data_IF_098394385094
#
_entry.id   IF_098394385094
#
_cell.length_a   1.000
_cell.length_b   1.000
_cell.length_c   1.000
_cell.angle_alpha   90.00
_cell.angle_beta   90.00
_cell.angle_gamma   90.00
#
_symmetry.space_group_name_H-M   'P 1'
#
loop_
_entity.id
_entity.type
_entity.pdbx_description
1 polymer ?
#
# COMPACT_ATOMS: atom_id res chain seq x y z
N UNK A 1 38.74 -31.98 23.19
CA UNK A 1 39.38 -30.53 23.88
C UNK A 1 38.27 -29.96 22.48
N UNK A 2 37.37 -28.81 23.54
CA UNK A 2 36.75 -28.21 22.26
C UNK A 2 37.35 -26.55 22.27
N UNK A 3 37.92 -25.85 21.08
CA UNK A 3 37.95 -24.65 20.56
C UNK A 3 36.96 -23.70 20.66
N UNK A 4 36.78 -23.04 21.95
CA UNK A 4 35.77 -21.84 22.09
C UNK A 4 36.24 -20.82 21.17
N UNK A 5 35.48 -20.70 19.89
CA UNK A 5 35.54 -19.46 18.33
C UNK A 5 34.99 -18.70 19.38
N UNK A 6 35.69 -17.45 19.65
CA UNK A 6 34.97 -16.15 20.05
C UNK A 6 34.93 -15.38 18.66
N UNK A 7 33.46 -14.95 18.48
CA UNK A 7 33.07 -13.97 17.46
C UNK A 7 33.63 -12.49 18.48
N UNK A 8 35.30 -12.30 18.39
CA UNK A 8 35.45 -10.74 18.21
C UNK A 8 35.21 -9.88 16.73
N UNK A 9 33.78 -9.77 16.72
CA UNK A 9 33.87 -8.61 15.48
C UNK A 9 34.62 -7.11 15.50
N UNK A 10 34.77 -7.07 14.44
CA UNK A 10 36.34 -5.91 13.69
C UNK A 10 35.74 -4.66 14.80
N UNK A 11 36.66 -3.97 15.16
CA UNK A 11 36.23 -3.27 15.95
C UNK A 11 35.91 -1.96 15.10
N UNK A 12 36.31 -1.74 13.88
CA UNK A 12 36.56 -0.66 13.06
C UNK A 12 34.56 -0.48 12.64
N UNK A 13 34.48 -0.85 12.73
CA UNK A 13 32.84 -0.97 12.50
C UNK A 13 32.16 -0.34 13.83
N UNK A 14 32.39 -0.87 15.00
CA UNK A 14 31.57 0.42 15.47
C UNK A 14 31.88 2.10 15.66
N UNK A 15 32.98 2.21 15.13
CA UNK A 15 33.53 3.70 15.28
C UNK A 15 32.55 4.17 14.15
N UNK A 16 32.65 3.84 13.00
CA UNK A 16 32.11 3.78 11.80
C UNK A 16 30.42 4.03 12.26
N UNK A 17 30.02 3.48 12.71
CA UNK A 17 28.81 3.30 13.12
C UNK A 17 28.50 4.76 13.96
N UNK A 18 29.27 4.92 15.47
CA UNK A 18 28.95 6.01 16.26
C UNK A 18 29.07 7.37 15.36
N UNK A 19 30.39 7.57 14.33
CA UNK A 19 30.48 8.67 13.21
C UNK A 19 29.02 8.68 12.60
N UNK A 20 28.21 8.05 11.63
CA UNK A 20 27.17 7.80 11.62
C UNK A 20 26.24 8.68 12.29
N UNK A 21 26.05 8.25 13.37
CA UNK A 21 25.00 8.53 14.28
C UNK A 21 25.12 9.70 14.85
N UNK A 22 26.40 10.19 15.08
CA UNK A 22 26.43 11.66 15.01
C UNK A 22 26.33 12.78 14.25
N UNK A 23 26.61 12.38 13.08
CA UNK A 23 26.34 13.14 12.06
C UNK A 23 24.65 13.29 11.42
N UNK A 24 24.03 12.07 12.18
CA UNK A 24 22.49 12.14 11.90
C UNK A 24 22.36 13.46 13.06
N UNK A 25 21.22 14.34 12.12
CA UNK A 25 20.12 15.64 13.42
C UNK A 25 19.50 14.88 14.32
N UNK A 26 19.79 15.18 15.04
CA UNK A 26 18.50 14.82 16.64
C UNK A 26 17.23 14.28 16.33
N UNK A 27 16.56 15.64 15.34
CA UNK A 27 15.00 15.04 14.68
C UNK A 27 15.01 13.51 13.95
N UNK A 28 16.22 13.06 13.01
CA UNK A 28 15.82 12.12 12.06
C UNK A 28 16.43 10.97 13.46
N UNK A 29 17.24 10.76 14.04
CA UNK A 29 17.67 10.31 15.18
C UNK A 29 16.54 9.87 15.97
N UNK A 30 15.90 10.83 15.86
CA UNK A 30 14.29 10.22 17.22
C UNK A 30 13.30 9.74 16.05
N UNK A 31 13.09 10.22 14.78
CA UNK A 31 12.24 9.71 13.16
C UNK A 31 12.90 8.21 13.11
N UNK A 32 13.66 7.91 13.15
CA UNK A 32 14.33 6.56 12.93
C UNK A 32 14.17 5.24 14.25
N UNK A 33 14.67 6.17 15.37
CA UNK A 33 14.45 4.96 16.16
C UNK A 33 13.03 5.09 16.56
N UNK A 34 12.21 5.74 16.29
CA UNK A 34 10.59 5.65 16.21
C UNK A 34 9.93 4.43 15.40
N UNK A 35 10.59 4.14 14.76
CA UNK A 35 10.08 3.83 13.37
C UNK A 35 10.56 2.24 13.60
N UNK A 36 11.78 1.81 14.20
CA UNK A 36 12.40 0.95 14.47
C UNK A 36 11.50 0.30 15.64
N UNK A 37 11.15 1.45 16.76
CA UNK A 37 10.32 0.61 17.41
C UNK A 37 9.13 0.44 17.63
N UNK A 38 8.24 0.66 16.63
CA UNK A 38 7.50 0.19 16.17
C UNK A 38 6.00 2.06 17.09
N UNK A 39 6.76 2.80 17.60
CA UNK A 39 6.24 3.89 18.19
C UNK A 39 5.45 4.44 16.73
N UNK A 40 3.87 5.09 17.52
CA UNK A 40 3.43 5.66 16.30
C UNK A 40 4.43 6.76 15.75
N UNK A 41 4.58 7.04 14.95
CA UNK A 41 5.36 8.08 14.22
C UNK A 41 4.80 9.56 14.30
N UNK A 42 5.20 10.39 14.53
CA UNK A 42 4.23 11.74 13.84
C UNK A 42 3.82 11.93 12.66
N UNK A 43 4.05 11.10 11.89
CA UNK A 43 3.48 11.09 10.23
C UNK A 43 3.02 9.63 10.19
N UNK A 44 2.47 8.84 11.59
CA UNK A 44 1.52 7.43 11.23
C UNK A 44 -0.11 8.36 11.20
N UNK A 45 -0.38 8.42 10.14
CA UNK A 45 -2.33 8.41 9.71
C UNK A 45 -3.39 8.38 10.85
N UNK A 46 -4.03 8.85 12.04
CA UNK A 46 -4.51 8.20 12.23
C UNK A 46 -5.68 8.06 11.59
N UNK A 47 -6.26 6.93 11.92
CA UNK A 47 -7.12 6.21 11.11
C UNK A 47 -8.41 6.59 11.99
N UNK A 48 -9.32 7.60 11.60
CA UNK A 48 -10.23 8.62 12.43
C UNK A 48 -10.97 8.26 11.64
N UNK A 49 -12.70 7.96 11.93
CA UNK A 49 -13.92 7.07 11.12
C UNK A 49 -14.57 8.25 10.13
N UNK A 50 -14.02 9.70 10.58
CA UNK A 50 -14.29 10.72 9.26
C UNK A 50 -13.08 10.29 8.35
N UNK A 51 -11.88 10.28 8.29
CA UNK A 51 -10.85 9.68 7.42
C UNK A 51 -11.30 8.42 6.38
N UNK A 52 -11.55 7.63 7.21
CA UNK A 52 -12.39 6.19 6.89
C UNK A 52 -13.32 6.46 5.66
N UNK A 53 -14.46 7.03 6.05
CA UNK A 53 -15.43 7.33 5.40
C UNK A 53 -15.35 8.09 4.33
N UNK A 54 -14.51 9.38 3.95
CA UNK A 54 -14.37 9.99 2.66
C UNK A 54 -13.24 9.93 2.30
N UNK A 55 -12.21 8.63 2.65
CA UNK A 55 -11.78 8.09 1.76
C UNK A 55 -12.16 7.09 0.91
N UNK A 56 -13.33 6.19 1.63
CA UNK A 56 -14.02 5.34 0.93
C UNK A 56 -14.91 6.21 -0.19
N UNK A 57 -15.63 7.08 0.27
CA UNK A 57 -16.66 7.82 -1.00
C UNK A 57 -15.56 8.24 -2.31
N UNK A 58 -14.47 8.62 -1.80
CA UNK A 58 -13.32 9.09 -2.74
C UNK A 58 -13.20 8.34 -3.84
N UNK A 59 -12.45 6.98 -3.32
CA UNK A 59 -11.86 5.99 -3.91
C UNK A 59 -13.23 5.60 -4.95
N UNK A 60 -14.67 5.05 -4.35
CA UNK A 60 -15.76 4.97 -5.02
C UNK A 60 -15.87 5.60 -6.40
N UNK A 61 -16.00 6.98 -5.97
CA UNK A 61 -15.82 8.00 -7.22
C UNK A 61 -14.52 7.79 -8.30
N UNK A 62 -13.79 7.25 -7.85
CA UNK A 62 -12.00 7.28 -8.38
C UNK A 62 -12.54 6.04 -9.70
N UNK A 63 -13.09 5.03 -8.88
CA UNK A 63 -13.26 3.89 -9.71
C UNK A 63 -14.32 4.36 -10.58
N UNK A 64 -14.93 4.50 -10.13
CA UNK A 64 -16.53 5.08 -11.26
C UNK A 64 -15.88 5.97 -12.36
N UNK A 65 -15.26 6.94 -12.08
CA UNK A 65 -14.37 7.34 -13.24
C UNK A 65 -13.76 6.84 -14.28
N UNK A 66 -13.00 5.72 -13.52
CA UNK A 66 -11.84 5.02 -14.48
C UNK A 66 -12.60 4.23 -15.05
N UNK A 67 -13.82 3.51 -14.76
CA UNK A 67 -14.87 2.46 -15.43
C UNK A 67 -15.46 3.34 -16.84
N UNK A 68 -15.63 4.55 -16.64
CA UNK A 68 -16.35 5.34 -17.58
C UNK A 68 -15.07 5.91 -18.57
N UNK A 69 -14.00 6.53 -18.32
CA UNK A 69 -12.78 7.04 -19.04
C UNK A 69 -12.53 5.60 -20.10
N UNK A 70 -12.41 4.13 -19.56
CA UNK A 70 -12.27 2.76 -20.13
C UNK A 70 -13.15 2.70 -21.43
N UNK A 71 -14.38 2.89 -21.09
CA UNK A 71 -15.58 2.58 -22.00
C UNK A 71 -15.71 3.56 -23.16
N UNK A 72 -14.92 4.90 -23.20
CA UNK A 72 -14.54 5.96 -24.45
C UNK A 72 -13.85 5.32 -25.08
N UNK A 73 -12.50 4.61 -24.59
CA UNK A 73 -11.39 4.76 -25.27
C UNK A 73 -11.26 3.74 -26.13
N UNK A 74 -11.89 2.15 -25.45
CA UNK A 74 -12.61 1.50 -26.78
C UNK A 74 -13.37 1.46 -27.68
N UNK A 75 -13.33 1.80 -28.42
CA UNK A 75 -14.38 1.57 -29.75
C UNK A 75 -13.96 0.92 -30.67
N UNK A 76 -12.96 0.32 -30.81
CA UNK A 76 -12.26 -0.70 -32.21
C UNK A 76 -12.43 -2.28 -31.66
N UNK A 77 -12.93 -2.65 -30.28
CA UNK A 77 -13.17 -4.09 -30.61
C UNK A 77 -14.66 -4.60 -29.85
N UNK A 78 -15.07 -5.63 -30.46
CA UNK A 78 -16.73 -5.70 -29.99
C UNK A 78 -16.30 -7.31 -28.58
N UNK A 79 -15.49 -7.10 -28.12
CA UNK A 79 -14.84 -7.70 -27.11
C UNK A 79 -15.88 -7.11 -26.02
N UNK A 80 -16.05 -7.71 -25.17
CA UNK A 80 -17.03 -7.25 -23.62
C UNK A 80 -16.34 -7.54 -22.64
N UNK A 81 -14.67 -7.26 -22.79
CA UNK A 81 -13.55 -6.54 -21.99
C UNK A 81 -14.00 -5.24 -21.26
N UNK A 82 -15.09 -5.83 -20.53
CA UNK A 82 -15.69 -4.70 -19.18
C UNK A 82 -13.95 -4.82 -18.30
N UNK A 83 -13.31 -3.85 -18.08
CA UNK A 83 -12.76 -3.81 -16.89
C UNK A 83 -12.60 -5.16 -16.32
N UNK A 84 -11.30 -5.86 -15.48
CA UNK A 84 -11.41 -6.77 -14.21
C UNK A 84 -12.21 -6.99 -13.27
N UNK A 85 -11.85 -5.24 -12.73
CA UNK A 85 -12.27 -4.85 -11.85
C UNK A 85 -13.61 -4.76 -12.04
N UNK A 86 -14.67 -3.90 -13.23
CA UNK A 86 -16.01 -4.11 -13.94
C UNK A 86 -16.10 -5.40 -13.20
N UNK A 87 -15.73 -6.52 -14.01
CA UNK A 87 -16.47 -7.99 -14.36
C UNK A 87 -16.35 -8.51 -13.09
N UNK A 88 -15.23 -8.19 -12.10
CA UNK A 88 -15.99 -8.35 -10.71
C UNK A 88 -16.75 -7.47 -9.83
N UNK A 89 -17.06 -6.75 -10.06
CA UNK A 89 -17.88 -6.09 -9.68
C UNK A 89 -19.02 -6.29 -10.17
N UNK A 90 -19.80 -7.19 -11.55
CA UNK A 90 -20.52 -7.57 -12.19
C UNK A 90 -21.03 -8.67 -11.50
N UNK A 91 -19.59 -9.91 -10.95
CA UNK A 91 -19.55 -11.09 -10.56
C UNK A 91 -20.06 -11.10 -9.22
N UNK A 92 -19.41 -10.57 -8.43
CA UNK A 92 -19.62 -10.43 -7.02
C UNK A 92 -19.36 -9.21 -6.01
N UNK A 93 -20.69 -8.38 -6.29
CA UNK A 93 -20.95 -7.19 -5.88
C UNK A 93 -20.39 -6.85 -4.40
N UNK A 94 -21.22 -8.02 -3.45
CA UNK A 94 -20.97 -8.23 -2.17
C UNK A 94 -20.15 -8.10 -1.92
N UNK A 95 -18.65 -9.08 -2.63
CA UNK A 95 -17.22 -9.03 -2.09
C UNK A 95 -16.25 -8.16 -2.52
N UNK A 96 -17.03 -7.39 -3.81
CA UNK A 96 -15.71 -6.03 -3.98
C UNK A 96 -16.41 -4.79 -3.64
N UNK A 97 -17.93 -4.54 -3.12
CA UNK A 97 -18.05 -3.23 -2.94
C UNK A 97 -17.64 -3.01 -1.01
N UNK A 98 -17.52 -4.44 -0.32
CA UNK A 98 -17.44 -4.60 1.12
C UNK A 98 -16.15 -3.24 1.92
N UNK A 99 -16.80 -2.54 2.68
CA UNK A 99 -15.98 -1.91 3.26
C UNK A 99 -14.40 -2.39 3.72
N UNK A 100 -14.47 -3.88 4.20
CA UNK A 100 -13.11 -4.67 5.23
C UNK A 100 -12.15 -4.61 3.42
N UNK A 101 -13.11 -4.89 2.14
CA UNK A 101 -11.95 -5.07 1.10
C UNK A 101 -11.63 -4.02 0.30
N UNK A 102 -11.94 -3.05 0.29
CA UNK A 102 -11.48 -1.68 -0.28
C UNK A 102 -10.48 -1.23 1.04
N UNK A 103 -11.01 -1.03 2.15
CA UNK A 103 -10.01 -0.64 3.28
C UNK A 103 -8.28 -1.46 3.49
N UNK A 104 -8.97 -2.87 2.86
CA UNK A 104 -7.39 -2.90 3.08
C UNK A 104 -6.62 -2.50 1.77
N UNK A 105 -6.57 -1.98 0.63
CA UNK A 105 -6.41 -1.34 0.19
C UNK A 105 -5.38 0.26 0.12
N UNK A 106 -6.75 0.55 0.96
CA UNK A 106 -6.39 2.20 1.39
C UNK A 106 -5.40 2.14 2.17
N UNK A 107 -5.65 1.12 3.26
CA UNK A 107 -4.44 1.18 4.43
C UNK A 107 -2.71 0.88 3.52
N UNK A 108 -3.03 0.38 2.66
CA UNK A 108 -1.86 -0.71 2.02
C UNK A 108 -1.11 0.97 1.37
N UNK A 109 -1.88 1.71 1.19
CA UNK A 109 -0.79 3.06 0.24
C UNK A 109 -1.34 4.13 1.08
N UNK A 110 -1.57 3.95 2.39
CA UNK A 110 -1.98 5.37 3.26
C UNK A 110 -2.82 6.15 2.92
N UNK A 111 -3.79 5.75 2.29
CA UNK A 111 -5.08 6.20 1.88
C UNK A 111 -4.77 7.44 0.84
N UNK A 112 -3.57 7.28 0.13
CA UNK A 112 -3.54 7.45 -0.96
C UNK A 112 -4.92 7.02 -2.19
N UNK A 113 -5.88 7.57 -2.40
CA UNK A 113 -7.17 6.86 -3.26
C UNK A 113 -6.60 6.51 -4.76
N UNK A 114 -5.70 7.57 -5.39
CA UNK A 114 -5.47 6.79 -7.09
C UNK A 114 -4.54 5.73 -6.83
N UNK A 115 -3.55 5.82 -6.02
CA UNK A 115 -2.76 4.29 -5.73
C UNK A 115 -3.68 3.35 -5.23
N UNK A 116 -4.87 3.21 -4.51
CA UNK A 116 -5.33 2.03 -4.11
C UNK A 116 -6.21 2.01 -5.20
N UNK A 117 -6.87 2.66 -5.81
CA UNK A 117 -7.80 2.50 -7.08
C UNK A 117 -6.78 1.56 -7.76
N UNK A 118 -5.57 1.80 -8.51
CA UNK A 118 -4.31 1.28 -9.19
C UNK A 118 -4.13 0.00 -8.99
N UNK A 119 -3.76 -0.09 -7.74
CA UNK A 119 -3.56 -1.89 -7.17
C UNK A 119 -5.29 -2.25 -6.92
N UNK A 120 -6.43 -1.67 -6.59
CA UNK A 120 -7.85 -2.65 -6.93
C UNK A 120 -8.10 -3.20 -8.65
N UNK A 121 -6.98 -2.18 -9.55
CA UNK A 121 -7.48 -2.89 -10.70
C UNK A 121 -6.41 -4.02 -10.87
N UNK A 122 -5.37 -3.68 -10.41
CA UNK A 122 -4.16 -4.52 -11.04
C UNK A 122 -4.53 -5.54 -9.87
N UNK A 123 -4.91 -6.19 -9.03
CA UNK A 123 -5.23 -6.98 -8.05
C UNK A 123 -6.78 -7.58 -9.38
N UNK A 124 -7.14 -7.19 -9.23
CA UNK A 124 -8.06 -8.10 -10.42
C UNK A 124 -8.07 -8.49 -11.68
N UNK A 125 -6.85 -7.65 -12.28
CA UNK A 125 -6.10 -7.69 -13.77
C UNK A 125 -5.28 -9.25 -13.39
N UNK A 126 -4.32 -9.04 -12.06
CA UNK A 126 -3.48 -10.29 -11.45
C UNK A 126 -4.63 -11.60 -11.24
N UNK A 127 -5.31 -11.33 -11.10
CA UNK A 127 -6.94 -12.75 -10.25
C UNK A 127 -7.44 -12.51 -11.75
N UNK A 128 -7.69 -12.08 -12.46
CA UNK A 128 -7.98 -12.90 -13.81
C UNK A 128 -7.43 -13.46 -14.74
N UNK A 129 -5.53 -12.89 -15.04
CA UNK A 129 -4.58 -13.66 -15.72
C UNK A 129 -4.51 -14.67 -15.27
N UNK A 130 -4.40 -15.03 -13.66
CA UNK A 130 -4.33 -16.17 -13.06
C UNK A 130 -5.22 -16.91 -12.86
N UNK A 131 -6.51 -17.28 -13.15
CA UNK A 131 -7.92 -17.74 -12.72
C UNK A 131 -8.87 -17.85 -13.84
N UNK A 132 -8.92 -16.46 -15.24
CA UNK A 132 -9.86 -16.85 -15.96
C UNK A 132 -10.72 -15.45 -16.35
#
# INVERSE_FOLDING_TARGET
>A
MATAISFTAPRTELKTIEAEKAALSVDRLDLVTSEVHGKPSPLMLEETDELIQSSLVALEKELDVRQRKRSDESEESNDDDSSPYGRAVRLCPEYVKTRVFRLKFLRAEKFDVQKAADRIEKHWETRLRLFG
#
